data_IF_315045326106
#
_entry.id   IF_315045326106
#
_cell.length_a   1.000
_cell.length_b   1.000
_cell.length_c   1.000
_cell.angle_alpha   90.00
_cell.angle_beta   90.00
_cell.angle_gamma   90.00
#
_symmetry.space_group_name_H-M   'P 1'
#
loop_
_entity.id
_entity.type
_entity.pdbx_description
1 polymer ?
#
# COMPACT_ATOMS: atom_id res chain seq x y z
N UNK A 1 -4.65 -38.92 8.20
CA UNK A 1 -5.44 -37.73 7.75
C UNK A 1 -4.87 -36.44 7.93
N UNK A 2 -4.20 -35.73 7.12
CA UNK A 2 -3.94 -34.56 7.91
C UNK A 2 -4.68 -33.20 8.22
N UNK A 3 -4.59 -33.13 10.02
CA UNK A 3 -5.37 -32.39 10.40
C UNK A 3 -4.89 -31.26 9.68
N UNK A 4 -6.09 -30.33 9.48
CA UNK A 4 -6.68 -29.17 8.78
C UNK A 4 -6.36 -28.18 9.79
N UNK A 5 -5.24 -27.03 9.71
CA UNK A 5 -4.85 -25.93 10.35
C UNK A 5 -6.17 -24.97 10.69
N UNK A 6 -6.70 -24.34 11.50
CA UNK A 6 -7.48 -23.38 11.75
C UNK A 6 -7.29 -21.83 11.22
N UNK A 7 -5.97 -22.02 11.11
CA UNK A 7 -5.52 -20.80 10.15
C UNK A 7 -4.72 -20.46 9.10
N UNK A 8 -4.74 -20.67 7.94
CA UNK A 8 -3.91 -20.92 6.51
C UNK A 8 -2.56 -20.30 6.46
N UNK A 9 -1.37 -20.79 6.14
CA UNK A 9 -0.61 -20.11 5.63
C UNK A 9 -0.88 -19.28 4.14
N UNK A 10 -1.96 -18.62 4.41
CA UNK A 10 -1.88 -17.54 3.41
C UNK A 10 -2.04 -15.85 3.96
N UNK A 11 -1.92 -14.95 3.53
CA UNK A 11 -1.93 -13.50 3.64
C UNK A 11 -3.13 -13.58 3.13
N UNK A 12 -4.17 -12.86 3.59
CA UNK A 12 -5.32 -12.71 3.07
C UNK A 12 -5.72 -10.91 2.92
N UNK A 13 -5.19 -10.12 3.53
CA UNK A 13 -5.34 -8.67 3.15
C UNK A 13 -4.37 -7.83 4.11
N UNK A 14 -3.61 -6.57 3.95
CA UNK A 14 -3.30 -5.47 4.73
C UNK A 14 -3.84 -4.65 5.19
N UNK A 15 -4.24 -4.20 6.31
CA UNK A 15 -4.50 -2.79 6.10
C UNK A 15 -3.48 -1.85 6.46
N UNK A 16 -4.09 -0.51 5.88
CA UNK A 16 -3.63 0.96 5.94
C UNK A 16 -3.90 2.06 6.89
N UNK A 17 -3.87 2.67 7.61
CA UNK A 17 -3.96 3.76 8.49
C UNK A 17 -3.98 4.60 7.81
N UNK A 18 -5.37 5.71 7.59
CA UNK A 18 -5.00 6.74 6.71
C UNK A 18 -5.76 7.77 7.49
N UNK A 19 -5.53 9.34 7.06
CA UNK A 19 -6.48 10.85 8.23
C UNK A 19 -7.56 10.90 7.22
N UNK A 20 -7.39 10.72 5.46
CA UNK A 20 -8.46 10.90 4.73
C UNK A 20 -8.98 9.82 3.82
N UNK A 21 -9.81 9.30 4.18
CA UNK A 21 -9.45 7.69 3.04
C UNK A 21 -10.19 8.52 1.54
N UNK A 22 -10.79 9.39 1.33
CA UNK A 22 -10.69 9.73 -0.16
C UNK A 22 -9.62 10.11 -0.79
N UNK A 23 -9.01 11.38 0.28
CA UNK A 23 -7.62 11.46 -0.20
C UNK A 23 -6.26 10.44 -0.84
N UNK A 24 -6.58 9.17 0.20
CA UNK A 24 -5.25 7.91 0.66
C UNK A 24 -5.82 7.11 -0.74
N UNK A 25 -7.10 7.22 -0.81
CA UNK A 25 -7.93 6.09 -2.08
C UNK A 25 -7.40 6.86 -3.31
N UNK A 26 -7.96 7.98 -3.78
CA UNK A 26 -6.97 9.11 -4.86
C UNK A 26 -5.61 8.36 -4.94
N UNK A 27 -4.94 9.19 -4.21
CA UNK A 27 -3.79 8.48 -4.29
C UNK A 27 -3.19 7.32 -4.51
N UNK A 28 -3.62 6.14 -3.89
CA UNK A 28 -3.06 5.15 -4.25
C UNK A 28 -3.63 4.54 -5.83
N UNK A 29 -5.05 4.79 -5.83
CA UNK A 29 -5.41 4.35 -7.47
C UNK A 29 -4.60 5.36 -8.33
N UNK A 30 -4.58 6.30 -8.16
CA UNK A 30 -3.82 7.36 -9.44
C UNK A 30 -2.15 6.35 -9.28
N UNK A 31 -1.46 6.31 -7.96
CA UNK A 31 -0.48 5.29 -7.89
C UNK A 31 -0.46 4.16 -9.43
N UNK A 32 -1.18 3.59 -9.22
CA UNK A 32 -2.36 2.33 -9.43
C UNK A 32 -2.40 2.16 -10.78
N UNK A 33 -2.63 3.29 -11.44
CA UNK A 33 -3.70 3.34 -12.61
C UNK A 33 -4.95 3.37 -12.97
N UNK A 34 -5.78 3.37 -11.64
CA UNK A 34 -7.03 2.32 -11.24
C UNK A 34 -7.64 3.65 -11.47
N UNK A 35 -8.86 3.49 -12.10
CA UNK A 35 -9.87 4.27 -12.53
C UNK A 35 -11.16 4.27 -11.42
N UNK A 36 -11.52 5.00 -10.36
CA UNK A 36 -12.37 4.67 -9.25
C UNK A 36 -13.25 5.66 -9.34
N UNK A 37 -14.37 5.93 -8.98
CA UNK A 37 -15.54 6.62 -8.47
C UNK A 37 -15.59 6.84 -6.90
N UNK A 38 -14.79 8.03 -6.61
CA UNK A 38 -14.40 8.30 -5.37
C UNK A 38 -15.68 8.95 -4.86
N UNK A 39 -17.34 8.88 -5.32
CA UNK A 39 -18.13 9.17 -4.80
C UNK A 39 -19.11 7.89 -4.07
N UNK A 40 -18.02 6.76 -4.74
CA UNK A 40 -18.28 5.48 -3.32
C UNK A 40 -17.45 5.38 -2.60
N UNK A 41 -16.24 6.28 -2.48
CA UNK A 41 -15.31 5.62 -1.54
C UNK A 41 -16.43 6.18 0.21
N UNK A 42 -16.67 5.54 0.94
CA UNK A 42 -17.53 5.70 2.15
C UNK A 42 -16.39 5.42 3.85
N UNK A 43 -16.55 5.93 4.37
CA UNK A 43 -16.09 5.41 5.62
C UNK A 43 -16.79 4.24 6.28
N UNK A 44 -16.00 3.50 7.11
CA UNK A 44 -14.46 4.16 7.95
C UNK A 44 -13.19 3.06 6.79
N UNK A 45 -13.78 2.20 5.88
CA UNK A 45 -13.19 1.19 5.21
C UNK A 45 -13.23 1.77 3.65
N UNK A 46 -12.14 1.05 3.08
CA UNK A 46 -12.04 1.17 1.30
C UNK A 46 -11.28 0.43 1.21
N UNK A 47 -11.46 -0.91 0.06
CA UNK A 47 -10.72 -1.79 -0.13
C UNK A 47 -10.62 -1.53 -1.82
N UNK A 48 -9.10 -0.99 -1.91
CA UNK A 48 -8.76 -0.89 -3.50
C UNK A 48 -8.16 -1.88 -4.08
N UNK A 49 -9.14 -1.95 -5.04
CA UNK A 49 -9.33 -2.84 -6.46
C UNK A 49 -7.94 -3.67 -7.02
N UNK A 50 -7.31 -4.20 -6.47
CA UNK A 50 -6.18 -4.98 -6.65
C UNK A 50 -5.89 -6.27 -7.62
N UNK A 51 -5.75 -6.67 -8.37
CA UNK A 51 -5.44 -8.04 -8.67
C UNK A 51 -4.44 -8.95 -7.69
N UNK A 52 -4.90 -9.79 -7.28
CA UNK A 52 -4.58 -10.95 -6.76
C UNK A 52 -5.47 -11.43 -5.60
N UNK A 53 -4.68 -12.69 -4.87
CA UNK A 53 -5.45 -12.94 -3.17
C UNK A 53 -5.16 -12.13 -2.54
N UNK A 54 -4.28 -11.08 -2.03
CA UNK A 54 -4.84 -10.57 -0.96
C UNK A 54 -4.95 -8.95 -1.29
N UNK A 55 -6.04 -8.27 -0.51
CA UNK A 55 -6.77 -7.00 -0.51
C UNK A 55 -5.31 -6.09 0.66
N UNK A 56 -6.02 -4.60 -0.53
CA UNK A 56 -5.42 -3.84 0.81
C UNK A 56 -6.55 -2.99 0.94
N UNK A 57 -6.70 -2.71 2.24
CA UNK A 57 -7.84 -1.90 2.50
C UNK A 57 -7.44 -0.79 2.98
N UNK A 58 -7.40 0.31 3.47
CA UNK A 58 -7.92 2.04 3.62
C UNK A 58 -8.77 1.61 4.96
N UNK A 59 -8.09 2.26 6.09
CA UNK A 59 -8.92 2.38 7.23
C UNK A 59 -8.72 4.08 7.89
N UNK A 60 -10.12 5.00 7.84
CA UNK A 60 -9.95 6.00 8.56
C UNK A 60 -10.29 5.86 10.12
N UNK A 61 -10.65 5.27 10.64
CA UNK A 61 -10.76 5.01 11.85
C UNK A 61 -12.09 5.77 12.42
N UNK A 62 -12.88 5.89 11.46
CA UNK A 62 -13.92 7.37 11.50
C UNK A 62 -15.03 6.81 12.89
N UNK A 63 -14.96 5.16 12.99
CA UNK A 63 -15.81 4.81 13.91
C UNK A 63 -14.88 4.42 15.74
N UNK A 64 -13.41 5.07 15.72
CA UNK A 64 -12.85 4.74 16.72
C UNK A 64 -11.52 6.29 17.61
N UNK A 65 -12.66 6.91 17.96
CA UNK A 65 -12.41 8.37 18.47
C UNK A 65 -11.57 7.85 19.08
N UNK A 66 -10.46 7.19 19.84
CA UNK A 66 -9.67 7.24 20.63
C UNK A 66 -8.37 6.56 19.58
N UNK A 67 -8.81 6.16 18.39
CA UNK A 67 -7.60 5.89 17.66
C UNK A 67 -6.16 7.25 17.42
N UNK A 68 -4.76 6.79 17.83
CA UNK A 68 -4.57 7.41 17.37
C UNK A 68 -3.21 7.25 16.60
N UNK A 69 -3.35 7.96 15.08
CA UNK A 69 -2.74 7.56 14.07
C UNK A 69 -1.08 7.97 14.47
N UNK A 70 -0.42 6.85 13.85
CA UNK A 70 1.21 6.70 14.24
C UNK A 70 1.91 5.97 12.85
N UNK A 71 2.91 6.73 12.59
CA UNK A 71 3.87 6.61 11.46
C UNK A 71 4.62 4.95 11.51
N UNK A 72 5.02 4.52 10.91
CA UNK A 72 5.92 3.33 10.57
C UNK A 72 7.29 3.58 9.91
N UNK A 73 8.34 4.46 10.21
CA UNK A 73 9.49 4.60 9.88
C UNK A 73 10.05 3.55 8.29
N UNK A 74 9.72 2.26 8.94
CA UNK A 74 9.44 0.67 8.44
C UNK A 74 8.61 0.62 7.25
N UNK A 75 9.11 0.20 5.88
CA UNK A 75 7.83 -0.27 5.19
C UNK A 75 6.83 -1.27 5.44
N UNK A 76 5.62 -0.49 5.31
CA UNK A 76 4.42 -1.51 6.29
C UNK A 76 3.86 -2.28 5.63
N UNK A 77 4.29 -2.94 3.66
CA UNK A 77 3.57 -3.40 3.03
C UNK A 77 4.49 -3.38 1.26
N UNK A 78 4.78 -4.02 0.32
CA UNK A 78 5.47 -3.99 -1.04
C UNK A 78 4.48 -4.11 -2.17
N UNK A 79 4.70 -3.17 -2.85
CA UNK A 79 4.04 -3.16 -4.32
C UNK A 79 5.16 -3.51 -5.25
N UNK A 80 4.44 -4.59 -6.18
CA UNK A 80 4.97 -5.27 -7.28
C UNK A 80 5.36 -4.50 -8.37
N UNK A 81 6.55 -4.42 -8.79
CA UNK A 81 7.09 -3.52 -10.05
C UNK A 81 8.64 -5.01 -10.88
N UNK A 82 8.00 -5.24 -11.70
CA UNK A 82 8.72 -6.20 -12.43
C UNK A 82 10.26 -5.37 -13.08
N UNK A 83 10.46 -4.17 -13.43
CA UNK A 83 11.01 -2.99 -13.68
C UNK A 83 11.39 -2.24 -12.63
N UNK A 84 12.30 -2.14 -12.02
CA UNK A 84 12.55 -1.68 -10.56
C UNK A 84 13.10 0.22 -11.49
N UNK A 85 13.93 0.06 -12.35
CA UNK A 85 14.41 1.37 -12.71
C UNK A 85 13.33 1.84 -13.55
N UNK A 86 12.14 1.18 -13.93
CA UNK A 86 11.30 1.65 -14.92
C UNK A 86 10.17 2.40 -13.30
N UNK A 87 9.72 1.44 -12.99
CA UNK A 87 8.87 2.01 -11.50
C UNK A 87 9.31 3.35 -11.10
N UNK A 88 10.83 3.32 -10.73
CA UNK A 88 11.78 4.08 -9.71
C UNK A 88 11.00 5.50 -10.93
N UNK A 89 11.30 5.78 -11.96
CA UNK A 89 11.57 6.95 -12.62
C UNK A 89 10.05 7.19 -12.66
N UNK A 90 9.14 6.21 -12.99
CA UNK A 90 7.69 6.08 -13.04
C UNK A 90 6.85 6.89 -11.75
N UNK A 91 7.34 6.74 -10.39
CA UNK A 91 6.96 7.63 -9.10
C UNK A 91 7.94 8.97 -9.40
N UNK A 92 9.22 9.35 -9.72
CA UNK A 92 9.83 10.39 -9.68
C UNK A 92 8.80 11.81 -10.45
N UNK A 93 9.03 10.88 -11.94
CA UNK A 93 7.86 11.81 -12.73
C UNK A 93 6.25 11.97 -12.54
N UNK A 94 6.04 11.12 -11.00
CA UNK A 94 4.50 11.51 -10.35
C UNK A 94 5.14 12.72 -8.84
N UNK A 95 6.24 12.81 -8.99
CA UNK A 95 6.47 13.72 -8.24
C UNK A 95 6.32 13.04 -6.55
N UNK A 96 6.44 11.83 -6.33
CA UNK A 96 6.22 10.96 -5.19
C UNK A 96 7.32 10.89 -4.70
N UNK A 97 7.42 11.18 -3.11
CA UNK A 97 8.54 11.34 -1.87
C UNK A 97 9.08 10.00 -1.77
N UNK A 98 10.02 9.96 -2.44
CA UNK A 98 10.88 8.87 -2.19
C UNK A 98 12.21 8.71 -0.95
N UNK A 99 11.44 8.24 0.08
CA UNK A 99 12.50 8.77 1.37
C UNK A 99 13.25 7.26 1.49
N UNK A 100 13.61 6.18 0.26
CA UNK A 100 14.91 5.37 0.26
C UNK A 100 15.21 5.73 -1.04
N UNK A 101 16.29 5.13 -1.07
CA UNK A 101 17.02 5.08 -3.06
C UNK A 101 16.98 3.90 -3.15
N UNK A 102 16.94 3.55 -4.24
CA UNK A 102 16.80 1.76 -4.73
C UNK A 102 18.30 1.21 -4.28
N UNK A 103 18.21 0.19 -3.46
CA UNK A 103 18.95 -0.50 -3.13
C UNK A 103 18.61 -2.34 -3.99
N UNK A 104 19.85 -2.98 -3.77
CA UNK A 104 19.85 -4.21 -4.36
C UNK A 104 20.82 -5.64 -3.35
N UNK A 105 20.37 -6.30 -3.45
CA UNK A 105 20.63 -7.80 -2.49
C UNK A 105 20.25 -8.58 -3.36
N UNK A 106 21.32 -9.17 -4.60
CA UNK A 106 21.18 -10.49 -5.45
C UNK A 106 20.58 -10.07 -6.37
N UNK A 107 19.12 -10.66 -7.07
CA UNK A 107 18.30 -10.40 -8.11
C UNK A 107 17.19 -9.60 -7.61
N UNK A 108 17.21 -9.28 -6.23
CA UNK A 108 16.20 -8.31 -5.39
C UNK A 108 16.58 -7.24 -5.91
N UNK A 109 15.63 -6.30 -5.87
CA UNK A 109 16.05 -4.86 -5.69
C UNK A 109 14.52 -4.07 -5.48
N UNK A 110 14.83 -2.73 -4.26
CA UNK A 110 13.17 -2.15 -4.25
C UNK A 110 14.27 -1.13 -3.27
N UNK A 111 12.76 0.45 -3.65
CA UNK A 111 12.43 1.11 -2.66
C UNK A 111 12.11 1.89 -2.17
N UNK A 112 11.78 2.96 -1.41
CA UNK A 112 10.54 3.11 -0.55
C UNK A 112 10.25 4.72 -0.94
N UNK A 113 8.93 4.84 -0.85
CA UNK A 113 7.94 5.58 -1.12
C UNK A 113 7.03 5.76 0.49
N UNK A 114 6.75 7.16 0.03
CA UNK A 114 5.79 7.90 1.08
C UNK A 114 4.61 8.47 0.73
N UNK A 115 3.31 7.61 1.40
CA UNK A 115 1.62 7.91 0.74
C UNK A 115 1.55 9.14 1.73
N UNK A 116 0.37 10.12 1.23
CA UNK A 116 0.04 10.69 2.05
C UNK A 116 0.20 11.06 3.74
N UNK A 117 -0.43 10.10 4.11
CA UNK A 117 -0.53 9.90 5.88
C UNK A 117 1.26 9.88 6.30
N UNK A 118 2.18 9.32 5.42
CA UNK A 118 3.49 9.11 5.40
C UNK A 118 4.33 8.04 6.13
N UNK A 119 3.00 7.05 5.88
CA UNK A 119 3.21 5.36 5.87
C UNK A 119 4.19 4.98 4.73
N UNK A 120 4.83 3.92 5.33
CA UNK A 120 6.13 3.88 4.25
C UNK A 120 5.93 2.45 3.30
N UNK A 121 5.73 3.05 1.70
CA UNK A 121 5.33 1.83 1.25
C UNK A 121 6.52 1.25 0.73
N UNK A 122 6.91 0.29 0.68
CA UNK A 122 8.03 -0.52 -0.44
C UNK A 122 8.02 -0.69 -2.15
N UNK A 123 8.53 -0.55 -3.00
CA UNK A 123 8.44 -0.93 -4.06
C UNK A 123 9.31 -1.64 -4.55
N UNK A 124 8.87 -2.83 -4.95
CA UNK A 124 10.15 -4.32 -4.85
C UNK A 124 9.38 -5.32 -6.30
N UNK A 125 10.89 -5.61 -6.84
CA UNK A 125 10.48 -7.05 -8.12
C UNK A 125 10.46 -8.20 -7.57
N UNK A 126 10.19 -8.13 -6.78
CA UNK A 126 9.57 -9.66 -5.80
C UNK A 126 8.83 -9.38 -4.96
#
# INVERSE_FOLDING_TARGET
>A
MKKALPVKNQMNGVFVHVTNLKISTKWYTELLGLDVDLDKVVSPVYNIPLVGTTSLTLDDHTFDPEFKHSISPSPIFNLYAPNIEEAYKYIKDKGIEIVREIERVGDTAWFNIKDPDGNVVMICNC
#
